data_IF_545628040161
#
_entry.id   IF_545628040161
#
_cell.length_a   1.000
_cell.length_b   1.000
_cell.length_c   1.000
_cell.angle_alpha   90.00
_cell.angle_beta   90.00
_cell.angle_gamma   90.00
#
_symmetry.space_group_name_H-M   'P 1'
#
loop_
_entity.id
_entity.type
_entity.pdbx_description
1 polymer ?
#
# COMPACT_ATOMS: atom_id res chain seq x y z
N UNK A 1 -16.45 -8.76 -48.66
CA UNK A 1 -16.49 -7.03 -48.04
C UNK A 1 -16.11 -7.69 -46.41
N UNK A 2 -14.83 -8.13 -46.18
CA UNK A 2 -14.12 -8.73 -44.70
C UNK A 2 -13.54 -7.07 -44.43
N UNK A 3 -14.21 -6.52 -43.23
CA UNK A 3 -14.45 -6.15 -42.10
C UNK A 3 -12.69 -6.31 -41.41
N UNK A 4 -11.49 -6.18 -41.31
CA UNK A 4 -10.77 -6.88 -40.34
C UNK A 4 -10.99 -5.98 -39.47
N UNK A 5 -11.48 -6.33 -38.02
CA UNK A 5 -11.61 -5.09 -36.74
C UNK A 5 -9.82 -5.69 -36.16
N UNK A 6 -9.02 -4.66 -35.72
CA UNK A 6 -7.54 -4.57 -35.50
C UNK A 6 -7.68 -5.20 -33.82
N UNK A 7 -6.93 -5.82 -33.35
CA UNK A 7 -6.97 -6.29 -32.29
C UNK A 7 -6.13 -5.68 -31.14
N UNK A 8 -6.19 -4.36 -31.52
CA UNK A 8 -5.00 -3.44 -30.88
C UNK A 8 -5.26 -2.97 -29.00
N UNK A 9 -6.72 -3.26 -28.80
CA UNK A 9 -6.88 -2.75 -27.35
C UNK A 9 -7.02 -3.34 -26.08
N UNK A 10 -6.37 -4.69 -26.12
CA UNK A 10 -6.68 -5.54 -24.80
C UNK A 10 -5.58 -5.92 -24.23
N UNK A 11 -3.92 -5.33 -23.87
CA UNK A 11 -3.24 -6.13 -23.32
C UNK A 11 -3.29 -4.92 -21.78
N UNK A 12 -3.62 -4.10 -21.49
CA UNK A 12 -3.04 -3.55 -20.01
C UNK A 12 -3.78 -3.76 -18.99
N UNK A 13 -5.40 -3.25 -19.14
CA UNK A 13 -6.58 -3.79 -18.57
C UNK A 13 -6.27 -4.86 -17.22
N UNK A 14 -5.57 -6.31 -18.49
CA UNK A 14 -5.68 -7.70 -18.12
C UNK A 14 -4.71 -7.71 -16.90
N UNK A 15 -3.46 -7.17 -17.02
CA UNK A 15 -2.55 -6.97 -16.39
C UNK A 15 -2.78 -6.51 -14.81
N UNK A 16 -3.63 -5.61 -14.97
CA UNK A 16 -4.17 -4.80 -13.62
C UNK A 16 -5.08 -6.09 -12.66
N UNK A 17 -5.31 -6.70 -12.82
CA UNK A 17 -6.20 -7.47 -12.94
C UNK A 17 -5.83 -9.14 -11.92
N UNK A 18 -4.57 -9.24 -12.58
CA UNK A 18 -3.89 -10.17 -12.68
C UNK A 18 -3.75 -10.75 -10.80
N UNK A 19 -4.40 -11.88 -10.17
CA UNK A 19 -4.05 -11.69 -8.60
C UNK A 19 -2.74 -11.73 -8.13
N UNK A 20 -1.89 -11.11 -7.48
CA UNK A 20 -0.67 -11.19 -6.91
C UNK A 20 0.21 -12.88 -6.76
N UNK A 21 -0.68 -13.78 -6.94
CA UNK A 21 0.10 -15.12 -6.57
C UNK A 21 0.36 -15.63 -7.66
N UNK A 22 0.39 -14.99 -9.19
CA UNK A 22 0.59 -15.25 -9.94
C UNK A 22 2.27 -14.55 -10.53
N UNK A 23 2.50 -13.53 -9.94
CA UNK A 23 3.49 -12.64 -10.14
C UNK A 23 4.37 -12.87 -9.08
N UNK A 24 4.31 -13.40 -7.93
CA UNK A 24 5.53 -13.42 -6.99
C UNK A 24 5.28 -15.37 -6.44
N UNK A 25 5.57 -15.91 -7.26
CA UNK A 25 6.15 -17.41 -6.66
C UNK A 25 7.26 -17.27 -5.75
N UNK A 26 7.18 -17.28 -4.66
CA UNK A 26 7.52 -16.97 -3.30
C UNK A 26 6.27 -18.08 -2.06
N UNK A 27 7.25 -19.21 -1.27
CA UNK A 27 6.44 -19.91 -0.22
C UNK A 27 5.67 -18.35 0.29
N UNK A 28 4.53 -18.51 0.13
CA UNK A 28 3.54 -17.73 1.04
C UNK A 28 3.90 -18.34 2.31
N UNK A 29 4.30 -18.23 2.78
CA UNK A 29 4.62 -18.37 4.71
C UNK A 29 3.19 -17.85 4.88
N UNK A 30 2.26 -18.95 5.63
CA UNK A 30 1.05 -18.13 5.59
C UNK A 30 0.65 -17.38 7.21
N UNK A 31 1.81 -17.57 8.00
CA UNK A 31 1.54 -16.45 9.10
C UNK A 31 2.25 -15.90 9.16
N UNK A 32 2.99 -15.37 8.02
CA UNK A 32 3.46 -14.26 7.08
C UNK A 32 1.97 -13.29 7.33
N UNK A 33 1.54 -13.66 6.17
CA UNK A 33 0.08 -13.05 5.74
C UNK A 33 -0.69 -12.56 7.25
N UNK A 34 -1.12 -14.00 7.90
CA UNK A 34 -1.96 -13.45 9.22
C UNK A 34 -1.59 -12.54 10.16
N UNK A 35 0.43 -12.33 9.85
CA UNK A 35 0.53 -11.62 11.17
C UNK A 35 0.29 -10.07 10.70
N UNK A 36 1.06 -10.45 9.01
CA UNK A 36 0.30 -8.65 8.28
C UNK A 36 -0.90 -8.15 8.41
N UNK A 37 -2.68 -8.58 8.33
CA UNK A 37 -3.46 -8.50 8.57
C UNK A 37 -3.87 -8.27 9.87
N UNK A 38 -3.15 -8.92 10.71
CA UNK A 38 -3.31 -8.62 12.48
C UNK A 38 -3.09 -7.54 12.39
N UNK A 39 -1.68 -7.16 11.98
CA UNK A 39 -0.81 -5.94 12.21
C UNK A 39 -1.80 -4.73 11.57
N UNK A 40 -2.68 -4.68 10.50
CA UNK A 40 -3.29 -3.85 9.75
C UNK A 40 -4.47 -3.67 10.59
N UNK A 41 -5.17 -4.58 10.96
CA UNK A 41 -6.62 -5.03 11.55
C UNK A 41 -6.13 -4.16 13.19
N UNK A 42 -5.37 -4.76 13.94
CA UNK A 42 -5.36 -4.23 15.38
C UNK A 42 -4.55 -3.16 15.48
N UNK A 43 -3.87 -2.14 14.08
CA UNK A 43 -3.63 -0.70 13.96
C UNK A 43 -4.97 -0.14 13.54
N UNK A 44 -5.59 -0.68 12.78
CA UNK A 44 -6.90 0.45 12.57
C UNK A 44 -8.12 0.36 13.98
N UNK A 45 -8.06 -0.92 14.78
CA UNK A 45 -8.76 -1.27 15.59
C UNK A 45 -8.08 -0.19 16.33
N UNK A 46 -7.09 0.02 17.30
CA UNK A 46 -6.15 0.82 17.80
C UNK A 46 -6.35 2.13 17.90
N UNK A 47 -6.07 2.97 16.20
CA UNK A 47 -6.57 3.90 15.92
C UNK A 47 -8.26 4.49 16.40
N UNK A 48 -8.80 3.74 15.77
CA UNK A 48 -10.93 3.91 16.53
C UNK A 48 -10.38 4.10 17.41
N UNK A 49 -10.00 3.25 18.62
CA UNK A 49 -9.91 3.40 20.25
C UNK A 49 -8.92 4.64 20.46
N UNK A 50 -8.28 4.98 19.43
CA UNK A 50 -7.27 6.36 20.11
C UNK A 50 -8.18 7.63 19.88
N UNK A 51 -9.28 7.76 18.36
CA UNK A 51 -9.94 8.65 17.74
C UNK A 51 -11.16 8.99 19.23
N UNK A 52 -11.55 7.46 19.72
CA UNK A 52 -12.41 7.85 20.67
C UNK A 52 -11.80 8.59 22.13
N UNK A 53 -10.93 8.13 21.97
CA UNK A 53 -10.17 8.74 23.62
C UNK A 53 -9.83 10.18 23.15
N UNK A 54 -9.47 10.50 21.94
CA UNK A 54 -9.13 11.95 21.71
C UNK A 54 -10.39 12.75 22.06
N UNK A 55 -11.81 12.42 21.10
CA UNK A 55 -13.03 12.66 21.41
C UNK A 55 -13.59 13.03 22.72
N UNK A 56 -13.35 11.81 23.04
CA UNK A 56 -14.38 12.23 24.78
C UNK A 56 -13.01 13.04 26.09
N UNK A 57 -11.88 12.95 25.72
CA UNK A 57 -11.00 13.24 26.25
C UNK A 57 -9.94 14.88 26.41
N UNK A 58 -10.79 15.64 25.08
CA UNK A 58 -10.09 16.84 25.02
C UNK A 58 -11.20 17.68 25.41
N UNK A 59 -10.88 18.63 25.87
CA UNK A 59 -12.12 19.93 26.68
C UNK A 59 -12.52 20.33 25.12
N UNK A 60 -13.75 21.29 24.85
CA UNK A 60 -13.86 22.22 23.45
C UNK A 60 -12.90 23.17 23.64
N UNK A 61 -12.47 23.72 24.58
CA UNK A 61 -11.96 25.30 24.49
C UNK A 61 -10.05 25.32 23.95
N UNK A 62 -10.04 24.65 23.32
CA UNK A 62 -8.85 24.97 22.73
C UNK A 62 -8.70 25.43 21.45
N UNK A 63 -7.58 25.84 21.78
CA UNK A 63 -7.61 27.91 21.21
C UNK A 63 -7.40 28.38 19.42
N UNK A 64 -7.28 26.89 18.99
CA UNK A 64 -8.33 26.73 17.64
C UNK A 64 -9.29 26.31 16.61
N UNK A 65 -10.03 26.42 16.74
CA UNK A 65 -11.80 26.40 16.07
C UNK A 65 -11.43 25.16 15.28
N UNK A 66 -10.80 24.92 14.81
CA UNK A 66 -10.58 23.69 13.72
C UNK A 66 -9.29 22.81 14.10
N UNK A 67 -8.93 22.76 15.14
CA UNK A 67 -7.75 21.82 15.59
C UNK A 67 -8.41 20.30 15.98
N UNK A 68 -8.97 20.37 16.28
CA UNK A 68 -9.99 19.24 17.02
C UNK A 68 -10.15 18.50 15.66
N UNK A 69 -11.23 18.92 14.45
CA UNK A 69 -11.49 18.72 13.22
C UNK A 69 -10.62 18.48 12.04
N UNK A 70 -9.07 19.27 12.38
CA UNK A 70 -7.80 18.90 11.68
C UNK A 70 -7.25 17.26 11.93
N UNK A 71 -7.21 17.17 13.23
CA UNK A 71 -6.78 15.96 13.98
C UNK A 71 -7.62 14.54 13.49
N UNK A 72 -8.86 14.97 14.09
CA UNK A 72 -9.70 13.78 13.63
C UNK A 72 -9.93 13.81 12.01
N UNK A 73 -9.83 14.69 11.36
CA UNK A 73 -9.93 14.27 10.05
C UNK A 73 -8.91 13.69 9.82
N UNK A 74 -7.83 13.87 10.22
CA UNK A 74 -6.15 12.88 9.52
C UNK A 74 -6.23 11.43 10.16
N UNK A 75 -6.85 11.42 11.15
CA UNK A 75 -7.00 10.25 11.91
C UNK A 75 -8.10 9.29 10.96
N UNK A 76 -9.15 10.18 10.36
CA UNK A 76 -10.21 9.58 9.53
C UNK A 76 -9.45 8.64 8.40
N UNK A 77 -8.64 10.10 7.58
CA UNK A 77 -7.90 9.68 6.02
C UNK A 77 -6.77 8.42 6.94
N UNK A 78 -6.35 8.05 7.40
CA UNK A 78 -5.50 7.11 7.93
C UNK A 78 -5.99 6.05 8.24
N UNK A 79 -6.89 5.69 9.02
CA UNK A 79 -7.96 4.57 8.94
C UNK A 79 -8.78 4.68 7.52
N UNK A 80 -9.37 5.58 7.11
CA UNK A 80 -9.45 4.75 5.64
C UNK A 80 -8.59 4.19 4.43
N UNK A 81 -7.20 4.92 4.33
CA UNK A 81 -5.97 4.28 3.96
C UNK A 81 -5.79 2.94 4.76
N UNK A 82 -5.67 2.70 5.79
CA UNK A 82 -5.13 1.47 6.42
C UNK A 82 -6.21 0.38 6.00
N UNK A 83 -7.70 0.83 5.84
CA UNK A 83 -8.75 -0.34 5.97
C UNK A 83 -8.41 -0.82 4.31
N UNK A 84 -8.40 0.16 3.29
CA UNK A 84 -8.34 0.09 2.13
C UNK A 84 -7.18 -0.79 1.57
N UNK A 85 -6.08 -0.32 2.23
CA UNK A 85 -4.58 -1.21 2.23
C UNK A 85 -4.98 -2.89 2.36
N UNK A 86 -5.70 -2.98 3.50
CA UNK A 86 -6.02 -4.49 4.28
C UNK A 86 -6.77 -5.04 3.60
N UNK A 87 -8.14 -4.24 2.88
CA UNK A 87 -8.91 -4.96 1.83
C UNK A 87 -8.10 -5.36 1.10
N UNK A 88 -7.41 -4.37 0.32
CA UNK A 88 -6.53 -4.91 -1.34
C UNK A 88 -5.56 -5.99 -1.15
N UNK A 89 -5.13 -6.20 0.23
CA UNK A 89 -3.99 -7.32 0.63
C UNK A 89 -5.21 -8.59 0.88
N UNK A 90 -6.17 -8.61 1.20
CA UNK A 90 -6.93 -9.43 1.43
C UNK A 90 -7.41 -9.99 0.10
N UNK A 91 -8.02 -9.00 -0.33
CA UNK A 91 -7.96 -9.69 -2.03
C UNK A 91 -7.33 -10.10 -3.21
N UNK A 92 -6.22 -9.66 -2.91
CA UNK A 92 -4.92 -10.16 -3.25
C UNK A 92 -4.74 -9.00 -4.52
N UNK A 93 -4.87 -7.80 -4.62
CA UNK A 93 -4.91 -6.89 -5.67
C UNK A 93 -3.75 -6.43 -6.08
N UNK A 94 -3.29 -6.13 -7.16
CA UNK A 94 -1.94 -5.59 -7.45
C UNK A 94 -1.70 -3.94 -7.00
N UNK A 95 -3.57 -3.48 -6.80
CA UNK A 95 -3.37 -2.12 -6.12
C UNK A 95 -2.98 -1.72 -5.29
N UNK A 96 -2.26 -3.32 -4.18
CA UNK A 96 -1.98 -2.49 -3.09
C UNK A 96 -0.52 -1.51 -2.80
N UNK A 97 0.53 -1.73 -3.55
CA UNK A 97 1.49 -0.81 -3.95
C UNK A 97 0.96 0.88 -3.63
N UNK A 98 -0.09 1.41 -4.41
CA UNK A 98 -0.89 2.25 -4.36
C UNK A 98 -1.52 2.72 -3.28
N UNK A 99 -2.05 1.68 -2.53
CA UNK A 99 -2.34 2.40 -1.06
C UNK A 99 -1.22 2.17 0.06
N UNK A 100 -0.71 1.07 -0.06
CA UNK A 100 0.15 0.79 0.68
C UNK A 100 1.38 1.53 0.83
N UNK A 101 2.14 2.35 -0.31
CA UNK A 101 3.09 3.46 0.20
C UNK A 101 2.62 4.41 1.06
N UNK A 102 1.38 5.26 0.81
CA UNK A 102 0.65 6.43 1.14
C UNK A 102 0.20 6.12 2.62
N UNK A 103 -0.20 5.02 2.98
CA UNK A 103 -0.47 4.61 4.30
C UNK A 103 0.57 5.02 5.09
N UNK A 104 2.15 4.28 4.83
CA UNK A 104 3.51 4.04 5.00
C UNK A 104 3.68 5.87 5.77
N UNK A 105 3.66 6.54 4.88
CA UNK A 105 4.11 7.70 4.70
C UNK A 105 2.89 8.88 5.51
N UNK A 106 1.85 8.19 5.92
CA UNK A 106 0.53 8.80 6.55
C UNK A 106 1.16 8.61 8.07
N UNK A 107 1.48 7.03 8.22
CA UNK A 107 1.93 6.85 9.61
C UNK A 107 3.18 7.67 10.04
N UNK A 108 3.95 8.03 9.22
CA UNK A 108 5.01 8.87 9.39
C UNK A 108 5.01 9.98 10.07
N UNK A 109 3.66 10.54 9.43
CA UNK A 109 3.56 12.08 9.70
C UNK A 109 2.54 12.17 10.83
N UNK A 110 1.96 10.59 11.06
CA UNK A 110 1.11 10.89 12.43
C UNK A 110 2.46 10.72 13.54
N UNK A 111 2.77 9.83 13.65
CA UNK A 111 4.10 9.68 14.55
C UNK A 111 5.15 11.08 14.85
N UNK A 112 4.91 11.37 13.97
CA UNK A 112 5.96 13.01 13.77
C UNK A 112 4.76 13.97 14.47
N UNK A 113 4.01 14.02 14.54
CA UNK A 113 2.66 14.86 14.88
C UNK A 113 2.49 14.63 16.44
N UNK A 114 2.16 13.52 16.66
CA UNK A 114 1.93 13.02 17.97
C UNK A 114 2.96 13.00 19.07
N UNK A 115 4.51 13.42 18.34
CA UNK A 115 5.29 13.44 19.33
C UNK A 115 5.51 14.90 19.42
N UNK A 116 4.90 15.81 18.18
CA UNK A 116 5.47 17.19 18.47
C UNK A 116 4.48 18.20 19.34
N UNK A 117 2.80 17.27 19.31
CA UNK A 117 2.02 18.16 20.30
C UNK A 117 1.55 17.32 21.29
N UNK A 118 2.21 16.13 21.39
CA UNK A 118 2.10 15.87 23.12
C UNK A 118 2.38 16.55 24.06
N UNK A 119 1.96 16.89 25.19
CA UNK A 119 1.66 17.64 26.57
C UNK A 119 2.99 16.82 27.38
N UNK A 120 3.78 17.77 28.41
CA UNK A 120 5.17 16.99 28.81
C UNK A 120 4.26 15.24 29.73
N UNK A 121 3.38 15.27 30.29
CA UNK A 121 3.11 14.25 30.63
C UNK A 121 3.03 13.30 29.37
N UNK A 122 2.45 13.64 28.36
CA UNK A 122 2.29 11.82 27.42
C UNK A 122 3.11 11.92 26.67
N UNK A 123 4.44 13.04 26.13
CA UNK A 123 5.41 12.71 25.30
C UNK A 123 6.12 10.99 25.48
N UNK A 124 6.72 10.98 26.47
CA UNK A 124 6.93 9.34 26.55
C UNK A 124 6.21 8.32 25.73
N UNK A 125 4.72 8.51 26.33
CA UNK A 125 3.65 7.52 25.77
C UNK A 125 3.63 7.79 24.26
N UNK A 126 3.18 9.01 23.48
CA UNK A 126 3.39 9.22 22.09
C UNK A 126 4.47 8.76 21.49
N UNK A 127 5.97 8.53 22.25
CA UNK A 127 7.06 8.37 22.04
C UNK A 127 7.17 7.09 21.68
N UNK A 128 7.03 6.32 22.50
CA UNK A 128 7.02 4.94 22.74
C UNK A 128 6.07 4.16 21.90
N UNK A 129 4.57 4.89 21.27
CA UNK A 129 3.68 4.30 20.29
C UNK A 129 4.14 4.35 18.76
N UNK A 130 4.75 5.87 19.29
CA UNK A 130 5.50 6.18 17.86
C UNK A 130 7.22 4.94 17.64
N UNK A 131 7.12 4.72 17.95
CA UNK A 131 8.74 4.16 17.93
C UNK A 131 8.51 2.88 17.83
N UNK A 132 7.28 2.23 18.57
CA UNK A 132 7.48 0.88 18.47
C UNK A 132 6.06 0.68 17.72
N UNK A 133 4.77 1.26 17.45
CA UNK A 133 4.09 0.45 16.65
C UNK A 133 4.11 1.11 15.00
N UNK A 134 3.77 2.74 15.19
CA UNK A 134 3.67 3.30 14.10
C UNK A 134 5.00 3.51 12.90
N UNK A 135 6.03 3.50 13.44
CA UNK A 135 7.22 3.46 12.54
C UNK A 135 7.62 2.15 12.16
N UNK A 136 7.82 1.54 12.53
CA UNK A 136 7.66 -0.36 12.09
C UNK A 136 6.61 -0.68 10.95
N UNK A 137 5.66 -0.39 11.51
CA UNK A 137 4.21 -0.60 10.33
C UNK A 137 4.81 0.16 8.95
N UNK A 138 4.68 1.26 9.51
CA UNK A 138 5.28 2.23 7.94
C UNK A 138 6.24 1.50 7.74
N UNK A 139 7.21 1.39 8.35
CA UNK A 139 8.48 0.93 7.34
C UNK A 139 8.22 -0.79 6.48
N UNK A 140 7.49 -1.81 7.35
CA UNK A 140 6.83 -2.71 6.76
C UNK A 140 5.59 -2.35 5.25
N UNK A 141 5.34 -1.34 5.40
CA UNK A 141 4.11 -1.00 4.16
C UNK A 141 5.25 -0.58 2.62
N UNK A 142 5.64 0.43 3.14
CA UNK A 142 6.76 1.22 2.34
C UNK A 142 7.60 0.30 1.82
N UNK A 143 8.10 -0.81 2.74
CA UNK A 143 9.22 -1.87 2.05
C UNK A 143 8.36 -2.58 1.11
N UNK A 144 7.50 -3.30 2.17
CA UNK A 144 6.14 -3.76 0.99
C UNK A 144 5.55 -3.40 -0.57
N UNK A 145 5.44 -2.51 -0.44
CA UNK A 145 5.13 -1.35 -1.73
C UNK A 145 6.15 -1.66 -2.60
N UNK A 146 7.72 -1.02 -2.32
CA UNK A 146 7.97 -0.77 -3.01
C UNK A 146 9.00 -2.14 -3.77
N UNK A 147 8.98 -3.40 -2.66
CA UNK A 147 9.50 -4.83 -3.13
C UNK A 147 8.12 -4.95 -4.57
N UNK A 148 6.80 -4.92 -4.44
CA UNK A 148 5.68 -5.39 -5.28
C UNK A 148 6.05 -4.58 -6.57
N UNK A 149 6.35 -3.29 -6.68
CA UNK A 149 7.02 -2.29 -7.52
C UNK A 149 8.32 -2.41 -8.55
N UNK A 150 8.93 -2.99 -7.68
CA UNK A 150 10.54 -3.18 -8.42
C UNK A 150 10.07 -4.80 -8.90
N UNK A 151 9.36 -6.06 -8.37
CA UNK A 151 9.08 -7.24 -8.97
C UNK A 151 8.56 -7.14 -10.09
N UNK A 152 7.62 -6.39 -10.81
CA UNK A 152 6.01 -5.67 -11.31
C UNK A 152 7.65 -5.10 -12.72
N UNK A 153 8.49 -4.01 -12.45
CA UNK A 153 9.05 -3.70 -13.24
C UNK A 153 9.83 -5.10 -13.91
N UNK A 154 10.43 -5.66 -12.91
CA UNK A 154 11.89 -7.03 -13.57
C UNK A 154 10.59 -7.68 -14.07
N UNK A 155 9.47 -8.07 -14.10
CA UNK A 155 8.37 -9.26 -14.71
C UNK A 155 8.38 -8.24 -16.34
N UNK A 156 7.58 -6.96 -16.40
CA UNK A 156 7.64 -5.92 -17.07
C UNK A 156 9.19 -6.36 -18.28
N UNK A 157 10.07 -6.12 -17.26
CA UNK A 157 11.07 -6.13 -18.35
C UNK A 157 11.84 -7.40 -19.27
N UNK A 158 11.50 -8.54 -18.63
CA UNK A 158 11.63 -9.48 -18.84
C UNK A 158 10.48 -10.14 -19.64
N UNK A 159 9.70 -9.79 -19.89
CA UNK A 159 8.49 -9.60 -20.82
C UNK A 159 9.44 -8.89 -22.29
N UNK A 160 9.29 -8.17 -22.14
CA UNK A 160 9.82 -7.57 -23.30
C UNK A 160 10.93 -8.19 -24.39
N UNK A 161 12.00 -8.33 -22.92
CA UNK A 161 12.81 -9.17 -23.89
C UNK A 161 12.99 -10.61 -24.30
N UNK A 162 11.74 -11.13 -24.18
CA UNK A 162 11.33 -12.37 -24.31
C UNK A 162 10.91 -12.26 -25.85
N UNK A 163 9.69 -10.69 -25.51
CA UNK A 163 8.81 -10.56 -27.04
C UNK A 163 10.27 -10.07 -27.80
N UNK A 164 10.67 -9.25 -28.34
CA UNK A 164 12.24 -9.18 -28.65
C UNK A 164 13.19 -10.16 -29.24
N UNK A 165 13.07 -11.32 -28.48
CA UNK A 165 13.76 -12.50 -28.91
C UNK A 165 12.99 -13.02 -29.87
N UNK A 166 11.43 -13.51 -29.74
CA UNK A 166 10.94 -14.32 -30.65
C UNK A 166 10.40 -13.40 -31.80
N UNK A 167 10.29 -12.06 -32.01
CA UNK A 167 10.50 -11.23 -33.25
C UNK A 167 11.50 -11.13 -33.89
N UNK A 168 12.70 -11.06 -33.36
CA UNK A 168 13.99 -11.35 -33.74
C UNK A 168 13.83 -13.05 -34.72
N UNK A 169 13.93 -14.02 -33.78
CA UNK A 169 13.77 -15.34 -34.28
C UNK A 169 12.91 -15.39 -35.21
N UNK A 170 11.68 -14.91 -35.66
CA UNK A 170 10.50 -15.23 -36.98
C UNK A 170 11.12 -14.24 -37.97
N UNK A 171 11.91 -13.17 -37.61
CA UNK A 171 12.24 -12.27 -38.59
C UNK A 171 13.56 -13.20 -39.66
N UNK A 172 14.65 -13.87 -38.65
CA UNK A 172 15.58 -14.58 -39.26
C UNK A 172 15.24 -15.59 -40.02
N UNK A 173 13.89 -16.41 -39.64
CA UNK A 173 12.96 -17.70 -40.44
C UNK A 173 12.65 -17.62 -41.71
N UNK A 174 11.90 -15.80 -41.54
CA UNK A 174 10.97 -15.31 -42.66
C UNK A 174 12.38 -14.95 -43.92
N UNK A 175 13.13 -14.36 -43.51
CA UNK A 175 14.57 -14.25 -44.27
C UNK A 175 15.52 -15.67 -44.95
N UNK A 176 14.90 -16.61 -44.51
CA UNK A 176 15.54 -18.21 -44.82
C UNK A 176 15.01 -18.50 -45.81
N UNK A 177 13.51 -18.33 -45.77
CA UNK A 177 12.83 -18.77 -47.06
C UNK A 177 12.34 -18.26 -47.86
N UNK A 178 12.76 -16.67 -48.01
CA UNK A 178 12.62 -15.35 -49.45
C UNK A 178 14.08 -16.08 -50.12
#
# INVERSE_FOLDING_TARGET
>A
MYTATSPIDEPTTHLLERPLDELVPGPAVPGMRRLRLALMAGGAIGLVAWIVFLVITKPANYVTHDWLATWVGFDILLVAFMATTAVLVFVRRQLVPLTAFPTGVLLICDAWFDVMTAGPHDLWASALTATLVELPLAVILIATALRILRLNRDAAVAARSRDATVAAASAAVGHAYA
#
